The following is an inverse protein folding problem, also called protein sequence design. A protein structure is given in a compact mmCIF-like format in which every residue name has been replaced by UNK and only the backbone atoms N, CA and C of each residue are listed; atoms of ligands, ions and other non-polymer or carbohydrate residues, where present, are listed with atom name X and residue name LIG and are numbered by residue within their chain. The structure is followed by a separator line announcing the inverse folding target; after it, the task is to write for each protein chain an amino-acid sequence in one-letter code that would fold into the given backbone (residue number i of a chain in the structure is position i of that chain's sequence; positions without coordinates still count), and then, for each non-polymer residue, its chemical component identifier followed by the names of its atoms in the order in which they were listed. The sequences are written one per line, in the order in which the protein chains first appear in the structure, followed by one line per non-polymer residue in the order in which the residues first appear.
data_IF_404418247728
#
_entry.id   IF_404418247728
#
_cell.length_a   1.000
_cell.length_b   1.000
_cell.length_c   1.000
_cell.angle_alpha   90.00
_cell.angle_beta   90.00
_cell.angle_gamma   90.00
#
_symmetry.space_group_name_H-M   'P 1'
#
loop_
_entity.id
_entity.type
_entity.pdbx_description
1 polymer ?
#
# COMPACT_ATOMS: atom_id res chain seq x y z
N UNK A 1 -16.76 -2.11 0.75
CA UNK A 1 -15.62 -1.77 1.89
C UNK A 1 -14.50 -2.46 1.45
N UNK A 2 -13.85 -3.71 1.33
CA UNK A 2 -12.75 -4.74 0.89
C UNK A 2 -12.23 -4.00 -0.16
N UNK A 3 -12.66 -3.86 -1.49
CA UNK A 3 -12.18 -3.03 -2.92
C UNK A 3 -11.74 -1.77 -2.55
N UNK A 4 -12.21 -1.24 -1.72
CA UNK A 4 -11.62 0.01 -1.51
C UNK A 4 -10.21 0.01 -0.46
N UNK A 5 -9.81 -0.64 0.18
CA UNK A 5 -9.04 -0.85 1.07
C UNK A 5 -7.58 -1.59 0.19
N UNK A 6 -8.19 -2.76 -0.63
CA UNK A 6 -7.25 -3.06 -1.98
C UNK A 6 -6.75 -2.09 -2.58
N UNK A 7 -7.57 -1.03 -3.02
CA UNK A 7 -7.15 0.25 -4.10
C UNK A 7 -6.78 1.36 -3.41
N UNK A 8 -7.11 1.63 -1.90
CA UNK A 8 -6.49 2.49 -1.36
C UNK A 8 -5.18 1.80 -1.15
N UNK A 9 -4.58 0.32 -0.82
CA UNK A 9 -3.56 0.14 -0.40
C UNK A 9 -2.92 -0.11 -1.74
N UNK A 10 -3.55 0.30 -2.96
CA UNK A 10 -2.34 0.02 -4.04
C UNK A 10 -1.96 1.60 -4.57
N UNK A 11 -2.76 2.49 -4.34
CA UNK A 11 -2.46 3.77 -4.71
C UNK A 11 -1.47 4.38 -4.13
N UNK A 12 -1.18 4.36 -2.63
CA UNK A 12 -0.54 4.45 -1.38
C UNK A 12 1.05 3.60 -1.93
N UNK A 13 1.30 2.38 -2.71
CA UNK A 13 2.35 1.53 -2.58
C UNK A 13 2.83 2.47 -3.54
N UNK A 14 1.82 2.50 -4.61
CA UNK A 14 2.08 3.41 -6.03
C UNK A 14 2.75 4.53 -6.33
N UNK A 15 2.05 5.38 -5.12
CA UNK A 15 2.29 6.86 -4.94
C UNK A 15 3.63 7.46 -4.81
N UNK A 16 4.29 6.06 -3.47
CA UNK A 16 5.16 6.20 -2.51
C UNK A 16 6.28 5.63 -3.74
N UNK A 17 6.46 4.52 -4.54
CA UNK A 17 7.23 4.07 -5.50
C UNK A 17 7.97 5.41 -6.25
N UNK A 18 6.56 5.78 -7.12
CA UNK A 18 6.54 7.24 -8.00
C UNK A 18 7.58 8.24 -7.15
N UNK A 19 7.11 8.91 -6.25
CA UNK A 19 8.27 9.92 -5.13
C UNK A 19 9.10 9.82 -4.80
N UNK A 20 9.70 8.22 -4.40
CA UNK A 20 10.81 7.86 -4.68
C UNK A 20 11.62 7.62 -5.79
N UNK A 21 11.39 7.08 -7.06
CA UNK A 21 11.30 7.12 -8.80
C UNK A 21 11.84 9.14 -8.94
N UNK A 22 11.19 9.59 -8.13
CA UNK A 22 11.45 11.51 -8.65
C UNK A 22 12.61 11.87 -7.76
N UNK A 23 12.71 11.06 -6.52
CA UNK A 23 14.09 11.27 -6.15
C UNK A 23 13.12 12.64 -4.71
N UNK A 24 11.82 12.42 -4.57
CA UNK A 24 11.45 13.65 -3.89
C UNK A 24 11.02 13.06 -2.57
N UNK A 25 11.39 12.32 -1.69
CA UNK A 25 11.58 11.58 -0.29
C UNK A 25 12.65 10.89 -0.49
N UNK A 26 13.06 10.32 1.09
CA UNK A 26 14.27 9.66 1.40
C UNK A 26 13.37 8.23 1.10
N UNK A 27 14.52 7.38 0.72
CA UNK A 27 14.64 5.81 1.00
C UNK A 27 14.06 4.88 1.84
N UNK A 28 14.23 5.38 2.90
CA UNK A 28 13.66 4.88 4.15
C UNK A 28 12.48 5.29 4.38
N UNK A 29 12.06 6.79 3.80
CA UNK A 29 10.67 6.91 4.40
C UNK A 29 9.44 6.26 3.24
N UNK A 30 10.16 5.85 2.23
CA UNK A 30 9.38 5.53 0.70
C UNK A 30 9.29 3.81 1.17
N UNK A 31 10.12 3.76 1.69
CA UNK A 31 10.42 1.78 2.16
C UNK A 31 8.92 1.73 3.24
N UNK A 32 9.16 2.19 4.53
CA UNK A 32 8.16 2.73 5.18
C UNK A 32 6.60 3.09 4.52
N UNK A 33 6.02 3.74 3.42
CA UNK A 33 4.97 3.91 3.36
C UNK A 33 4.79 2.85 2.48
N UNK A 34 5.93 1.93 1.67
CA UNK A 34 5.54 1.17 0.91
C UNK A 34 4.80 -0.18 1.50
N UNK A 35 5.42 -0.18 2.63
CA UNK A 35 5.03 -1.46 3.61
C UNK A 35 3.95 -1.10 4.18
N UNK A 36 3.26 -0.15 4.41
CA UNK A 36 1.90 0.09 5.09
C UNK A 36 0.97 -0.01 3.77
N UNK A 37 1.27 -0.02 2.48
CA UNK A 37 0.45 0.08 1.44
C UNK A 37 0.55 -1.42 1.51
N UNK A 38 1.40 -2.19 1.20
CA UNK A 38 1.37 -3.72 1.36
C UNK A 38 1.19 -3.98 2.00
N UNK A 39 1.19 -3.58 3.45
CA UNK A 39 0.14 -4.35 4.32
C UNK A 39 -1.50 -4.15 4.23
N UNK A 40 -1.95 -2.78 3.86
CA UNK A 40 -3.12 -2.80 3.56
C UNK A 40 -3.77 -3.03 2.58
N UNK A 41 -3.27 -4.04 1.15
CA UNK A 41 -3.31 -4.95 0.45
C UNK A 41 -3.71 -6.26 1.07
N UNK A 42 -2.68 -6.56 2.17
CA UNK A 42 -2.51 -7.92 2.57
C UNK A 42 -3.85 -8.03 3.44
N UNK A 43 -3.82 -6.94 4.18
CA UNK A 43 -5.16 -6.83 5.42
C UNK A 43 -6.46 -6.60 4.71
N UNK A 44 -6.65 -6.32 3.55
CA UNK A 44 -7.71 -6.18 2.36
C UNK A 44 -7.70 -7.97 1.79
N UNK A 45 -7.12 -8.63 1.67
CA UNK A 45 -6.93 -10.01 1.23
C UNK A 45 -7.99 -10.98 2.49
N UNK A 46 -6.67 -10.84 3.62
CA UNK A 46 -7.31 -11.58 4.77
C UNK A 46 -8.79 -11.88 5.20
N UNK A 47 -9.50 -9.96 4.79
CA UNK A 47 -10.79 -9.64 4.83
C UNK A 47 -11.54 -10.77 4.33
N UNK A 48 -11.12 -11.04 3.16
CA UNK A 48 -12.37 -12.08 2.22
C UNK A 48 -12.29 -13.24 2.50
N UNK A 49 -11.14 -13.67 2.68
CA UNK A 49 -10.75 -15.15 3.37
C UNK A 49 -11.24 -15.72 4.75
N UNK A 50 -11.49 -14.81 5.22
CA UNK A 50 -12.22 -14.85 6.78
C UNK A 50 -13.97 -15.03 6.76
N UNK A 51 -14.32 -14.25 5.48
CA UNK A 51 -15.82 -13.89 5.30
C UNK A 51 -16.53 -15.10 4.69
N UNK A 52 -15.46 -16.26 3.63
CA UNK A 52 -15.83 -17.72 3.32
C UNK A 52 -15.75 -18.67 4.78
#
# INVERSE_FOLDING_TARGET
MHKILFLAGLCIALTSAALLFFGIIEPGLAAMIGIVGIGLIAASGMSHIKRL
#
